data_IF_679203818805
#
_entry.id   IF_679203818805
#
_cell.length_a   1.000
_cell.length_b   1.000
_cell.length_c   1.000
_cell.angle_alpha   90.00
_cell.angle_beta   90.00
_cell.angle_gamma   90.00
#
_symmetry.space_group_name_H-M   'P 1'
#
loop_
_entity.id
_entity.type
_entity.pdbx_description
1 polymer ?
#
# COMPACT_ATOMS: atom_id res chain seq x y z
N UNK A 1 -16.50 -12.87 27.19
CA UNK A 1 -15.56 -12.85 27.41
C UNK A 1 -14.23 -13.68 26.15
N UNK A 2 -14.95 -14.11 25.26
CA UNK A 2 -13.62 -15.23 24.05
C UNK A 2 -12.51 -13.93 22.74
N UNK A 3 -13.09 -12.32 23.09
CA UNK A 3 -13.32 -11.83 21.93
C UNK A 3 -11.71 -10.99 22.16
N UNK A 4 -11.21 -10.91 23.66
CA UNK A 4 -10.01 -10.00 24.64
C UNK A 4 -8.73 -10.78 24.09
N UNK A 5 -8.86 -12.62 23.98
CA UNK A 5 -7.31 -12.59 23.40
C UNK A 5 -7.30 -12.88 21.81
N UNK A 6 -7.92 -12.55 20.96
CA UNK A 6 -7.64 -12.20 19.77
C UNK A 6 -7.71 -11.24 19.03
N UNK A 7 -8.04 -9.88 20.32
CA UNK A 7 -8.01 -8.66 20.27
C UNK A 7 -6.20 -8.48 20.53
N UNK A 8 -6.00 -8.99 21.33
CA UNK A 8 -4.49 -8.78 21.70
C UNK A 8 -3.59 -9.32 20.88
N UNK A 9 -3.83 -10.54 20.06
CA UNK A 9 -2.54 -11.14 19.57
C UNK A 9 -2.62 -10.26 18.14
N UNK A 10 -3.98 -9.92 17.56
CA UNK A 10 -4.21 -8.96 16.36
C UNK A 10 -3.06 -7.53 16.70
N UNK A 11 -3.01 -6.77 17.70
CA UNK A 11 -2.69 -5.68 18.45
C UNK A 11 -0.97 -5.97 18.43
N UNK A 12 -0.72 -7.42 18.32
CA UNK A 12 0.61 -7.90 18.77
C UNK A 12 1.18 -7.75 17.69
N UNK A 13 0.65 -8.50 16.47
CA UNK A 13 1.32 -8.45 14.83
C UNK A 13 0.96 -7.06 14.64
N UNK A 14 -0.15 -6.04 14.58
CA UNK A 14 0.04 -4.67 14.33
C UNK A 14 1.69 -3.93 15.00
N UNK A 15 1.89 -4.16 16.09
CA UNK A 15 2.95 -3.60 16.98
C UNK A 15 4.22 -4.52 16.01
N UNK A 16 4.24 -5.00 16.09
CA UNK A 16 5.74 -6.21 15.27
C UNK A 16 5.73 -5.93 13.87
N UNK A 17 5.22 -5.10 13.45
CA UNK A 17 5.27 -4.93 11.81
C UNK A 17 5.88 -3.13 11.93
N UNK A 18 5.77 -2.74 13.29
CA UNK A 18 5.94 -0.94 13.26
C UNK A 18 5.36 0.06 12.55
N UNK A 19 3.65 -0.61 12.32
CA UNK A 19 2.84 0.47 12.06
C UNK A 19 2.48 1.61 12.72
N UNK A 20 2.51 1.28 14.28
CA UNK A 20 2.49 2.71 14.84
C UNK A 20 3.47 3.79 14.89
N UNK A 21 4.38 3.37 14.25
CA UNK A 21 5.16 4.89 14.19
C UNK A 21 4.96 5.41 13.23
N UNK A 22 4.67 6.75 13.08
CA UNK A 22 4.23 7.78 12.08
C UNK A 22 5.63 8.69 12.41
N UNK A 23 5.57 9.89 11.78
CA UNK A 23 6.79 11.02 11.66
C UNK A 23 6.59 11.60 12.48
N UNK A 24 7.44 12.74 12.88
CA UNK A 24 7.75 14.15 13.18
C UNK A 24 6.60 14.55 13.29
N UNK A 25 6.31 15.19 12.56
CA UNK A 25 4.59 15.82 12.02
C UNK A 25 3.79 15.60 12.20
N UNK A 26 2.63 15.56 12.86
CA UNK A 26 0.61 15.59 13.03
C UNK A 26 0.91 16.05 12.39
N UNK A 27 -0.56 16.03 11.36
CA UNK A 27 -1.25 16.83 11.26
C UNK A 27 -2.68 16.82 12.07
N UNK A 28 -3.40 18.55 12.71
CA UNK A 28 -3.93 18.36 13.67
C UNK A 28 -5.17 17.20 13.38
N UNK A 29 -5.79 17.17 12.31
CA UNK A 29 -6.92 16.45 11.96
C UNK A 29 -6.74 14.41 11.99
N UNK A 30 -5.33 14.69 12.10
CA UNK A 30 -4.63 13.02 12.04
C UNK A 30 -4.37 12.74 13.94
N UNK A 31 -4.55 14.07 14.50
CA UNK A 31 -4.44 14.09 16.19
C UNK A 31 -5.63 12.96 17.14
N UNK A 32 -6.32 12.72 16.27
CA UNK A 32 -7.73 11.79 16.73
C UNK A 32 -7.04 10.50 16.39
N UNK A 33 -6.50 9.92 15.20
CA UNK A 33 -5.25 8.91 15.04
C UNK A 33 -4.49 8.44 16.29
N UNK A 34 -3.84 9.58 16.22
CA UNK A 34 -2.49 9.54 17.31
C UNK A 34 -2.88 9.20 18.89
N UNK A 35 -2.00 8.36 19.69
CA UNK A 35 -2.30 7.65 20.90
C UNK A 35 -1.01 9.34 21.83
N UNK A 36 0.01 9.11 21.26
CA UNK A 36 1.16 10.42 21.69
C UNK A 36 1.89 10.63 20.81
N UNK A 37 3.33 11.45 21.37
CA UNK A 37 4.37 11.30 21.24
C UNK A 37 5.69 10.48 21.81
N UNK A 38 6.59 10.18 21.00
CA UNK A 38 8.00 9.10 21.71
C UNK A 38 8.87 9.37 21.01
N UNK A 39 10.24 10.10 21.81
CA UNK A 39 11.58 10.32 20.60
C UNK A 39 11.36 11.37 19.61
N UNK A 40 10.02 12.25 19.64
CA UNK A 40 9.82 12.91 18.45
C UNK A 40 8.57 12.68 17.57
N UNK A 41 8.66 11.30 17.51
CA UNK A 41 7.78 10.74 16.87
C UNK A 41 6.44 9.95 17.65
N UNK A 42 5.40 10.67 16.40
CA UNK A 42 3.54 10.30 16.57
C UNK A 42 3.91 8.71 16.55
N UNK A 43 3.51 8.45 18.00
CA UNK A 43 2.55 6.90 17.92
C UNK A 43 1.23 6.89 17.79
N UNK A 44 0.79 6.00 16.66
CA UNK A 44 -0.38 5.76 15.91
C UNK A 44 -1.30 4.50 17.30
N UNK A 45 -2.89 4.94 17.14
CA UNK A 45 -3.53 4.50 18.12
C UNK A 45 -3.59 2.76 17.56
N UNK A 46 -3.07 1.92 17.63
CA UNK A 46 -3.15 0.70 17.28
C UNK A 46 -5.02 0.19 17.36
N UNK A 47 -5.56 0.82 18.29
CA UNK A 47 -6.48 0.08 18.12
C UNK A 47 -7.73 0.89 17.44
N UNK A 48 -7.40 1.46 17.23
CA UNK A 48 -8.22 2.72 15.81
C UNK A 48 -7.38 1.97 14.77
N UNK A 49 -6.74 1.97 14.30
CA UNK A 49 -5.90 1.30 13.07
C UNK A 49 -6.55 0.05 13.08
N UNK A 50 -6.92 -0.91 13.87
CA UNK A 50 -7.26 -2.32 13.75
C UNK A 50 -8.62 -2.29 13.62
N UNK A 51 -9.82 -1.31 13.69
CA UNK A 51 -10.78 -0.81 13.60
C UNK A 51 -11.07 -0.52 12.18
N UNK A 52 -10.16 0.30 11.94
CA UNK A 52 -9.98 0.88 10.58
C UNK A 52 -9.70 -0.06 9.47
N UNK A 53 -9.06 -0.77 9.81
CA UNK A 53 -8.44 -2.13 9.19
C UNK A 53 -9.90 -3.24 8.82
N UNK A 54 -10.55 -3.38 9.87
CA UNK A 54 -11.73 -4.61 10.20
C UNK A 54 -12.90 -3.82 8.49
N UNK A 55 -13.04 -2.46 9.10
CA UNK A 55 -13.80 -2.26 8.34
C UNK A 55 -13.75 -1.78 7.05
N UNK A 56 -12.28 -1.45 6.77
CA UNK A 56 -11.62 -1.68 5.11
C UNK A 56 -12.00 -3.07 4.32
N UNK A 57 -11.19 -3.82 5.71
CA UNK A 57 -11.31 -5.34 4.81
C UNK A 57 -13.18 -6.26 4.76
N UNK A 58 -13.77 -5.30 5.66
CA UNK A 58 -15.28 -5.47 5.32
C UNK A 58 -15.54 -5.10 4.01
N UNK A 59 -15.48 -4.05 3.74
CA UNK A 59 -15.77 -3.56 2.44
C UNK A 59 -15.08 -3.91 0.89
N UNK A 60 -13.97 -4.26 1.10
CA UNK A 60 -13.08 -5.03 0.38
C UNK A 60 -14.08 -6.58 0.00
N UNK A 61 -14.26 -7.45 1.08
CA UNK A 61 -15.08 -8.59 1.27
C UNK A 61 -16.20 -8.21 0.16
N UNK A 62 -17.21 -7.17 0.91
CA UNK A 62 -18.22 -7.44 0.06
C UNK A 62 -18.13 -6.88 -1.24
N UNK A 63 -17.16 -6.15 -1.67
CA UNK A 63 -17.31 -5.55 -3.18
C UNK A 63 -16.26 -7.16 -4.19
N UNK A 64 -15.68 -7.74 -3.13
CA UNK A 64 -15.15 -8.87 -3.99
C UNK A 64 -16.37 -10.18 -4.56
N UNK A 65 -17.02 -9.86 -3.25
CA UNK A 65 -18.82 -10.64 -3.73
C UNK A 65 -19.29 -10.36 -4.90
N UNK A 66 -19.29 -9.13 -4.95
CA UNK A 66 -20.20 -8.57 -6.35
C UNK A 66 -19.05 -8.74 -7.62
N UNK A 67 -18.28 -9.34 -7.33
CA UNK A 67 -17.03 -9.38 -8.68
C UNK A 67 -16.30 -7.71 -9.15
N UNK A 68 -16.47 -7.20 -8.17
CA UNK A 68 -15.88 -5.67 -8.10
C UNK A 68 -14.22 -5.91 -9.02
N UNK A 69 -13.75 -4.48 -9.78
CA UNK A 69 -12.70 -4.40 -10.27
C UNK A 69 -11.67 -3.56 -9.42
N UNK A 70 -10.97 -4.46 -8.38
CA UNK A 70 -9.86 -3.39 -8.03
C UNK A 70 -8.72 -2.73 -8.53
N UNK A 71 -8.29 -1.52 -8.40
CA UNK A 71 -6.46 -1.28 -8.79
C UNK A 71 -5.66 -1.10 -7.39
N UNK A 72 -5.03 -1.47 -7.59
CA UNK A 72 -3.78 -1.19 -6.36
C UNK A 72 -2.87 -0.10 -6.51
N UNK A 73 -2.41 0.65 -6.17
CA UNK A 73 -1.88 2.06 -6.10
C UNK A 73 -0.73 1.92 -5.33
N UNK A 74 0.30 1.49 -5.80
CA UNK A 74 1.77 1.91 -4.83
C UNK A 74 2.54 2.51 -5.84
N UNK A 75 3.40 3.73 -4.51
CA UNK A 75 4.46 4.23 -5.33
C UNK A 75 6.12 3.95 -5.00
N UNK A 76 5.85 3.24 -4.20
CA UNK A 76 7.50 2.56 -3.53
C UNK A 76 8.48 1.43 -3.93
N UNK A 77 8.84 1.62 -4.89
CA UNK A 77 9.24 0.35 -5.46
C UNK A 77 9.80 -0.55 -3.95
N UNK A 78 9.92 -0.28 -2.90
CA UNK A 78 9.92 -1.52 -2.10
C UNK A 78 8.56 -2.28 -2.16
N UNK A 79 7.56 -1.90 -2.38
CA UNK A 79 6.32 -2.73 -2.25
C UNK A 79 6.46 -3.07 -3.50
N UNK A 80 6.81 -3.05 -4.73
CA UNK A 80 6.36 -3.86 -6.18
C UNK A 80 6.41 -5.33 -5.86
N UNK A 81 7.08 -6.07 -5.33
CA UNK A 81 6.94 -7.04 -5.04
C UNK A 81 6.22 -7.97 -4.70
N UNK A 82 5.94 -7.71 -3.16
CA UNK A 82 4.70 -7.74 -2.61
C UNK A 82 3.69 -8.03 -3.49
N UNK A 83 2.98 -6.39 -3.77
CA UNK A 83 2.20 -6.36 -4.37
C UNK A 83 1.92 -6.99 -5.51
N UNK A 84 2.74 -7.60 -6.46
CA UNK A 84 2.61 -8.49 -7.48
C UNK A 84 3.00 -9.82 -7.25
N UNK A 85 3.23 -10.20 -6.01
CA UNK A 85 2.54 -11.46 -5.69
C UNK A 85 1.28 -11.62 -4.94
N UNK A 86 0.79 -10.84 -4.37
CA UNK A 86 -0.70 -10.55 -3.87
C UNK A 86 -1.51 -10.44 -4.97
N UNK A 87 -1.33 -9.89 -5.73
CA UNK A 87 -2.27 -9.07 -7.40
C UNK A 87 -2.15 -10.48 -8.09
N UNK A 88 -0.97 -11.61 -7.87
CA UNK A 88 -0.70 -12.89 -8.89
C UNK A 88 -1.58 -14.01 -8.64
N UNK A 89 -1.82 -13.77 -6.82
CA UNK A 89 -2.05 -14.95 -6.11
C UNK A 89 -3.99 -14.50 -5.53
N UNK A 90 -4.68 -13.19 -5.95
CA UNK A 90 -6.17 -13.31 -6.40
C UNK A 90 -6.35 -13.39 -7.67
N UNK A 91 -5.35 -13.41 -8.48
CA UNK A 91 -6.23 -13.39 -10.05
C UNK A 91 -6.59 -12.02 -10.50
N UNK A 92 -6.20 -10.66 -9.66
CA UNK A 92 -6.42 -9.74 -9.96
C UNK A 92 -5.00 -8.77 -10.87
N UNK A 93 -4.04 -9.51 -11.04
CA UNK A 93 -2.96 -8.78 -11.94
C UNK A 93 -3.34 -8.79 -13.33
N UNK A 94 -3.02 -7.52 -13.48
CA UNK A 94 -2.90 -6.97 -14.74
C UNK A 94 -1.27 -6.29 -14.87
N UNK A 95 -0.50 -6.89 -15.84
CA UNK A 95 1.10 -6.56 -15.90
C UNK A 95 0.81 -5.00 -16.52
N UNK A 96 -0.23 -4.63 -17.25
CA UNK A 96 0.01 -3.52 -18.29
C UNK A 96 -0.58 -2.39 -16.72
N UNK A 97 -0.86 -2.72 -15.57
CA UNK A 97 -1.53 -1.58 -14.92
C UNK A 97 -0.38 -1.54 -13.66
N UNK A 98 0.48 -2.59 -13.62
CA UNK A 98 1.59 -2.34 -12.44
C UNK A 98 2.74 -1.13 -13.04
N UNK A 99 2.76 -0.84 -14.14
CA UNK A 99 3.75 0.13 -14.69
C UNK A 99 2.98 2.11 -14.75
N UNK A 100 1.74 1.59 -14.55
CA UNK A 100 0.97 2.42 -15.34
C UNK A 100 0.73 4.00 -14.38
N UNK A 101 0.95 3.91 -13.11
CA UNK A 101 0.84 4.76 -11.92
C UNK A 101 1.94 5.62 -11.77
N UNK A 102 3.37 5.06 -12.21
CA UNK A 102 4.38 6.00 -12.27
C UNK A 102 4.46 7.07 -13.19
N UNK A 103 3.56 6.85 -14.28
CA UNK A 103 3.92 7.68 -15.63
C UNK A 103 2.66 9.10 -15.87
N UNK A 104 1.81 9.13 -14.80
CA UNK A 104 0.72 10.52 -14.82
C UNK A 104 -0.36 10.86 -15.19
N UNK A 105 -1.30 9.57 -15.73
CA UNK A 105 -3.07 9.64 -16.13
C UNK A 105 -2.88 8.48 -15.79
N UNK A 106 -3.97 8.73 -14.95
CA UNK A 106 -4.79 7.68 -13.58
C UNK A 106 -6.34 7.39 -14.38
N UNK A 107 -7.12 7.82 -14.32
CA UNK A 107 -8.59 7.36 -14.53
C UNK A 107 -9.54 8.20 -14.99
N UNK A 108 -9.10 9.59 -15.04
CA UNK A 108 -10.16 10.41 -15.73
C UNK A 108 -10.08 10.82 -17.12
N UNK A 109 -8.79 10.47 -17.75
CA UNK A 109 -8.58 10.28 -19.54
C UNK A 109 -8.15 9.29 -19.26
N UNK A 110 -9.04 8.18 -18.96
CA UNK A 110 -8.47 6.40 -19.16
C UNK A 110 -8.77 5.97 -20.79
N UNK A 111 -9.94 6.89 -21.31
CA UNK A 111 -9.91 6.84 -23.04
C UNK A 111 -8.86 7.03 -23.94
N UNK A 112 -8.26 8.50 -23.35
CA UNK A 112 -7.44 9.07 -24.55
C UNK A 112 -6.52 7.68 -25.43
N UNK A 113 -6.08 7.88 -26.65
CA UNK A 113 -5.30 7.36 -27.47
C UNK A 113 -3.63 7.02 -26.23
N UNK A 114 -4.16 5.77 -26.19
CA UNK A 114 -2.85 4.92 -25.51
C UNK A 114 -1.49 4.65 -26.33
N UNK A 115 -1.72 5.68 -27.32
CA UNK A 115 -0.69 5.72 -28.30
C UNK A 115 0.24 6.90 -28.57
N UNK A 116 0.53 6.89 -27.57
CA UNK A 116 1.69 8.67 -27.52
C UNK A 116 2.59 7.79 -27.74
N UNK A 117 3.05 7.52 -29.04
CA UNK A 117 4.44 6.83 -29.83
C UNK A 117 5.41 8.34 -29.06
N UNK A 118 5.80 8.10 -28.28
CA UNK A 118 7.10 8.52 -28.06
C UNK A 118 8.29 7.49 -28.86
N UNK A 119 9.23 7.91 -29.54
CA UNK A 119 10.18 7.25 -30.37
C UNK A 119 10.45 5.91 -30.05
N UNK A 120 10.91 6.02 -28.57
CA UNK A 120 11.45 4.32 -27.26
C UNK A 120 10.57 3.85 -26.83
N UNK A 121 9.15 4.38 -26.51
CA UNK A 121 8.31 3.95 -25.54
C UNK A 121 6.82 4.09 -25.36
N UNK A 122 6.17 2.36 -25.15
CA UNK A 122 4.57 2.68 -25.01
C UNK A 122 4.11 3.12 -23.94
N UNK A 123 3.49 4.61 -23.75
CA UNK A 123 2.92 4.75 -22.72
C UNK A 123 1.51 4.61 -22.72
N UNK A 124 1.10 3.90 -21.87
CA UNK A 124 -0.45 3.18 -21.30
C UNK A 124 -0.71 4.50 -20.26
N UNK A 125 -1.80 5.17 -20.18
CA UNK A 125 -2.83 6.21 -19.68
C UNK A 125 -3.88 5.21 -18.79
N UNK A 126 -3.11 3.95 -17.74
CA UNK A 126 -4.22 3.52 -17.00
C UNK A 126 -5.04 2.63 -17.98
N UNK A 127 -5.72 1.69 -17.01
CA UNK A 127 -7.12 0.46 -17.67
C UNK A 127 -7.96 1.06 -18.56
N UNK A 128 -8.68 0.85 -19.56
CA UNK A 128 -9.44 1.17 -20.44
C UNK A 128 -11.03 1.65 -19.71
N UNK A 129 -11.02 0.51 -18.61
CA UNK A 129 -12.44 1.12 -18.21
C UNK A 129 -12.05 1.28 -16.30
N UNK A 130 -12.70 2.09 -15.60
CA UNK A 130 -12.34 2.47 -14.41
C UNK A 130 -12.79 1.31 -13.35
N UNK A 131 -11.67 0.94 -12.21
CA UNK A 131 -12.03 0.34 -11.35
C UNK A 131 -13.18 0.44 -10.11
N UNK A 132 -14.14 -0.06 -9.76
CA UNK A 132 -15.09 0.17 -8.71
C UNK A 132 -14.55 0.27 -7.45
N UNK A 133 -13.34 0.19 -7.02
CA UNK A 133 -12.56 -0.33 -5.88
C UNK A 133 -10.68 0.37 -5.81
N UNK A 134 -10.60 1.71 -5.55
CA UNK A 134 -8.95 2.20 -5.60
C UNK A 134 -8.24 1.37 -4.34
N UNK A 135 -6.88 1.07 -4.22
CA UNK A 135 -6.48 1.01 -2.61
C UNK A 135 -5.07 1.31 -3.47
N UNK A 136 -4.87 2.40 -2.30
CA UNK A 136 -3.51 3.12 -2.06
C UNK A 136 -2.59 2.91 -1.23
N UNK A 137 -1.28 2.17 -1.20
CA UNK A 137 -0.83 1.99 -0.20
C UNK A 137 0.57 3.25 0.53
N UNK A 138 0.55 4.02 -0.66
CA UNK A 138 1.32 5.22 -0.02
C UNK A 138 0.71 6.49 -0.84
N UNK A 139 0.44 7.16 0.51
CA UNK A 139 -0.48 8.52 -0.40
C UNK A 139 0.11 9.81 -0.23
N UNK A 140 1.20 10.31 -0.20
CA UNK A 140 2.09 11.39 0.56
C UNK A 140 2.59 11.32 -1.17
N UNK A 141 2.94 10.81 -2.05
CA UNK A 141 3.39 10.79 -3.60
C UNK A 141 2.35 10.82 -4.72
N UNK A 142 0.92 10.73 -4.14
CA UNK A 142 0.33 10.12 -4.78
C UNK A 142 -0.93 10.95 -4.73
N UNK A 143 -0.95 12.45 -4.49
CA UNK A 143 -2.20 13.41 -4.55
C UNK A 143 -3.32 13.39 -5.66
N UNK A 144 -2.39 13.06 -6.81
CA UNK A 144 -2.97 13.44 -8.37
C UNK A 144 -4.42 11.63 -8.49
N UNK A 145 -3.92 10.66 -7.87
CA UNK A 145 -4.80 9.37 -7.98
C UNK A 145 -6.05 9.52 -7.06
N UNK A 146 -5.59 10.18 -6.15
CA UNK A 146 -6.88 10.60 -5.15
C UNK A 146 -7.88 11.38 -5.52
N UNK A 147 -7.18 12.37 -6.11
CA UNK A 147 -8.14 13.72 -6.63
C UNK A 147 -8.37 13.00 -7.92
N UNK A 148 -8.25 12.47 -9.11
CA UNK A 148 -9.25 11.72 -9.93
C UNK A 148 -9.90 10.61 -9.56
N UNK A 149 -9.74 10.09 -8.82
CA UNK A 149 -10.79 9.12 -8.16
C UNK A 149 -11.90 9.98 -7.60
N UNK A 150 -11.34 10.58 -6.15
CA UNK A 150 -12.83 11.38 -6.08
C UNK A 150 -13.74 12.22 -6.92
N UNK A 151 -12.88 12.45 -7.72
CA UNK A 151 -13.78 12.95 -9.09
C UNK A 151 -14.58 12.17 -9.82
N UNK A 152 -14.07 11.02 -9.98
CA UNK A 152 -15.35 9.76 -10.50
C UNK A 152 -15.65 9.46 -9.57
N UNK A 153 -16.04 9.53 -7.99
CA UNK A 153 -16.35 9.05 -7.33
C UNK A 153 -17.02 7.31 -6.84
N UNK A 154 -14.58 7.08 -7.65
CA UNK A 154 -14.63 5.99 -6.93
C UNK A 154 -14.19 5.55 -5.51
N UNK A 155 -14.45 4.86 -4.24
CA UNK A 155 -14.29 4.40 -3.38
C UNK A 155 -13.00 4.52 -3.19
N UNK A 156 -12.31 5.01 -2.06
CA UNK A 156 -10.43 4.64 -1.85
C UNK A 156 -10.37 3.93 -0.47
N UNK A 157 -9.44 3.13 -0.54
CA UNK A 157 -9.24 2.10 0.61
C UNK A 157 -7.32 3.37 0.53
N UNK A 158 -6.87 3.61 1.93
CA UNK A 158 -5.90 4.19 1.93
C UNK A 158 -5.32 3.95 3.10
N UNK A 159 -3.64 3.67 2.94
CA UNK A 159 -3.09 3.87 4.07
C UNK A 159 -2.72 5.58 4.39
N UNK A 160 -2.81 5.86 5.76
CA UNK A 160 -3.11 7.33 5.91
C UNK A 160 -2.08 7.49 7.44
N UNK A 161 -0.86 8.16 7.02
CA UNK A 161 0.19 8.84 7.84
C UNK A 161 0.22 9.90 8.84
N UNK A 162 0.72 10.30 10.06
CA UNK A 162 0.50 11.50 10.94
C UNK A 162 1.05 12.61 9.69
N UNK A 163 1.45 12.46 8.91
CA UNK A 163 1.93 13.99 8.47
C UNK A 163 0.75 14.44 7.00
N UNK A 164 -0.37 13.78 6.75
CA UNK A 164 -1.21 13.55 5.54
C UNK A 164 -1.76 15.05 5.52
N UNK A 165 -2.05 15.37 4.75
CA UNK A 165 -2.85 17.03 4.63
C UNK A 165 -4.50 16.32 4.94
N UNK A 166 -5.28 17.63 5.35
CA UNK A 166 -6.49 17.07 5.21
C UNK A 166 -7.21 17.51 3.78
N UNK A 167 -6.62 18.00 3.01
CA UNK A 167 -7.02 18.03 1.49
C UNK A 167 -7.03 16.53 1.12
N UNK A 168 -5.82 15.80 1.34
CA UNK A 168 -6.25 14.18 0.65
C UNK A 168 -7.04 13.16 1.75
N UNK A 169 -6.85 13.48 2.95
CA UNK A 169 -7.55 12.68 4.06
C UNK A 169 -8.84 12.69 3.65
N UNK A 170 -9.59 14.22 3.24
CA UNK A 170 -10.78 14.19 3.25
C UNK A 170 -11.69 13.44 1.85
N UNK A 171 -11.07 12.92 1.02
CA UNK A 171 -11.31 12.81 0.36
C UNK A 171 -10.93 10.53 0.76
N UNK A 172 -10.65 10.43 0.50
CA UNK A 172 -10.28 8.69 1.38
C UNK A 172 -11.47 8.49 1.78
N UNK A 173 -12.44 7.39 1.37
CA UNK A 173 -13.29 6.99 2.13
C UNK A 173 -13.18 5.75 3.36
N UNK A 174 -12.03 5.19 3.36
CA UNK A 174 -11.85 3.98 4.37
C UNK A 174 -10.18 4.20 4.69
N UNK A 175 -10.08 5.14 5.30
CA UNK A 175 -8.40 5.68 5.76
C UNK A 175 -8.40 4.13 6.73
N UNK A 176 -7.34 3.70 6.67
CA UNK A 176 -6.20 2.75 7.23
C UNK A 176 -5.05 3.96 7.99
N UNK A 177 -4.95 4.14 9.56
CA UNK A 177 -4.35 4.86 9.91
C UNK A 177 -3.07 4.27 10.14
N UNK A 178 -1.83 4.15 9.63
CA UNK A 178 -0.61 3.22 9.57
C UNK A 178 0.96 3.93 8.93
N UNK A 179 1.65 3.48 9.25
CA UNK A 179 2.94 3.94 8.38
C UNK A 179 2.99 2.41 7.56
N UNK A 180 3.74 3.19 6.49
CA UNK A 180 4.02 2.37 5.65
C UNK A 180 5.35 1.93 5.40
N UNK A 181 5.66 0.58 6.50
CA UNK A 181 6.55 -0.58 6.88
C UNK A 181 6.53 -0.96 6.08
N UNK A 182 7.66 -1.86 5.58
CA UNK A 182 7.21 -3.02 4.51
C UNK A 182 6.71 -4.25 4.87
N UNK A 183 6.88 -4.40 6.78
CA UNK A 183 6.40 -5.57 7.51
C UNK A 183 4.78 -5.52 7.00
N UNK A 184 4.80 -4.23 7.69
CA UNK A 184 2.86 -3.70 7.84
C UNK A 184 2.37 -4.42 6.57
N UNK A 185 2.68 -3.25 5.31
CA UNK A 185 2.60 -3.53 4.10
C UNK A 185 2.18 -4.94 3.36
N UNK A 186 3.41 -5.52 3.72
CA UNK A 186 3.10 -7.47 3.70
C UNK A 186 1.89 -7.82 4.46
N UNK A 187 1.89 -8.02 5.47
CA UNK A 187 0.73 -8.24 6.41
C UNK A 187 -0.94 -7.46 5.80
N UNK A 188 -1.14 -6.09 5.53
CA UNK A 188 -1.54 -5.68 5.11
C UNK A 188 -2.13 -6.46 3.83
N UNK A 189 -1.18 -6.60 2.57
CA UNK A 189 -1.59 -7.45 1.62
C UNK A 189 -1.99 -9.20 1.87
N UNK A 190 -0.87 -9.57 2.77
CA UNK A 190 -1.74 -10.76 2.87
C UNK A 190 -3.27 -10.69 3.69
N UNK A 191 -3.36 -9.71 4.73
CA UNK A 191 -5.07 -9.81 4.58
C UNK A 191 -5.55 -9.46 3.53
N UNK A 192 -5.54 -8.53 2.57
CA UNK A 192 -6.38 -8.53 1.18
C UNK A 192 -6.37 -9.97 0.59
N UNK A 193 -5.37 -11.24 0.47
CA UNK A 193 -5.15 -11.67 -0.31
C UNK A 193 -6.28 -13.13 0.54
N UNK A 194 -6.22 -12.76 1.91
CA UNK A 194 -7.12 -13.87 2.69
C UNK A 194 -8.68 -13.40 2.75
N UNK A 195 -9.03 -11.83 2.74
CA UNK A 195 -10.36 -12.23 2.07
C UNK A 195 -10.92 -12.76 0.76
N UNK A 196 -10.31 -12.10 -0.03
CA UNK A 196 -10.38 -12.31 -1.96
C UNK A 196 -10.59 -14.06 -1.88
N UNK A 197 -9.38 -14.34 -1.59
CA UNK A 197 -9.29 -15.85 -1.07
C UNK A 197 -10.68 -16.66 -0.35
N UNK A 198 -10.83 -16.34 0.66
CA UNK A 198 -11.88 -16.80 1.60
C UNK A 198 -13.74 -16.19 0.26
N UNK A 199 -13.49 -15.33 -0.09
CA UNK A 199 -14.80 -14.54 -0.69
C UNK A 199 -14.93 -15.48 -2.28
N UNK A 200 -13.92 -15.97 -2.84
CA UNK A 200 -13.65 -16.91 -4.02
C UNK A 200 -14.28 -17.91 -3.56
N UNK A 201 -13.68 -18.68 -2.39
CA UNK A 201 -14.07 -20.10 -1.35
C UNK A 201 -16.33 -19.77 -1.73
N UNK A 202 -16.31 -18.87 -1.00
CA UNK A 202 -17.77 -18.29 -0.64
C UNK A 202 -18.87 -18.70 -1.74
N UNK A 203 -18.10 -17.94 -2.56
CA UNK A 203 -18.74 -17.90 -4.23
C UNK A 203 -19.20 -19.03 -4.76
N UNK A 204 -18.38 -20.12 -4.63
CA UNK A 204 -18.59 -21.41 -5.48
C UNK A 204 -19.40 -22.07 -4.40
N UNK A 205 -19.61 -22.09 -3.51
CA UNK A 205 -20.74 -23.21 -2.37
C UNK A 205 -21.93 -22.20 -2.61
N UNK A 206 -22.35 -21.27 -3.04
CA UNK A 206 -23.48 -20.47 -2.86
C UNK A 206 -24.20 -21.14 -4.29
N UNK A 207 -23.30 -21.32 -5.55
CA UNK A 207 -23.78 -21.80 -6.73
C UNK A 207 -24.27 -23.31 -6.13
N UNK A 208 -23.69 -24.31 -5.67
CA UNK A 208 -23.90 -25.61 -5.43
C UNK A 208 -24.89 -26.10 -4.47
N UNK A 209 -25.63 -25.17 -3.60
CA UNK A 209 -26.49 -25.37 -2.84
C UNK A 209 -27.74 -24.09 -2.33
N UNK A 210 -29.15 -24.93 -2.93
CA UNK A 210 -30.15 -24.06 -2.19
C UNK A 210 -30.22 -24.79 -1.46
N UNK A 211 -29.47 -24.80 -0.03
CA UNK A 211 -30.23 -25.29 1.09
C UNK A 211 -29.07 -24.13 2.14
N UNK A 212 -30.12 -23.68 3.29
CA UNK A 212 -30.43 -22.53 4.18
C UNK A 212 -29.12 -22.17 5.08
N UNK A 213 -28.83 -20.88 5.04
CA UNK A 213 -27.91 -20.54 5.99
C UNK A 213 -27.43 -21.31 7.24
N UNK A 214 -26.03 -22.02 6.91
CA UNK A 214 -24.91 -21.80 8.12
C UNK A 214 -23.91 -21.19 8.05
N UNK A 215 -23.47 -20.42 8.75
CA UNK A 215 -22.42 -19.59 9.37
C UNK A 215 -21.34 -21.28 9.16
N UNK A 216 -20.05 -21.13 8.61
CA UNK A 216 -19.04 -22.35 8.65
C UNK A 216 -18.55 -22.32 10.27
N UNK A 217 -18.15 -23.45 10.80
CA UNK A 217 -18.09 -23.24 12.53
C UNK A 217 -16.51 -22.90 12.25
N UNK A 218 -16.15 -22.01 13.42
CA UNK A 218 -14.91 -21.41 13.88
C UNK A 218 -13.33 -22.53 13.78
N UNK A 219 -13.84 -23.66 13.59
CA UNK A 219 -12.86 -24.53 12.81
C UNK A 219 -12.20 -24.73 11.94
N UNK A 220 -12.65 -24.52 10.98
CA UNK A 220 -12.41 -24.94 9.76
C UNK A 220 -11.21 -23.59 9.47
N UNK A 221 -11.43 -22.14 10.08
CA UNK A 221 -10.86 -21.16 9.80
C UNK A 221 -9.23 -20.68 10.55
N UNK A 222 -9.39 -21.84 11.39
CA UNK A 222 -7.74 -22.29 12.49
C UNK A 222 -6.99 -23.08 11.54
N UNK A 223 -6.95 -24.07 10.46
CA UNK A 223 -6.24 -24.46 10.03
C UNK A 223 -6.46 -23.99 8.81
N UNK A 224 -6.77 -23.20 7.67
CA UNK A 224 -5.97 -22.66 6.87
C UNK A 224 -5.29 -21.10 7.34
N UNK A 225 -5.47 -20.75 8.87
CA UNK A 225 -4.51 -19.46 9.39
C UNK A 225 -3.07 -20.40 9.51
N UNK A 226 -3.38 -21.68 9.87
CA UNK A 226 -1.92 -22.12 10.44
C UNK A 226 -1.17 -23.11 9.23
N UNK A 227 -1.72 -22.82 8.46
CA UNK A 227 -0.78 -23.41 7.10
C UNK A 227 -0.49 -21.84 6.47
N UNK A 228 -1.53 -20.64 6.38
CA UNK A 228 -0.80 -19.75 5.98
C UNK A 228 0.47 -19.10 7.51
N UNK A 229 0.04 -18.90 8.29
CA UNK A 229 1.45 -18.55 9.39
C UNK A 229 2.48 -19.77 9.09
N UNK A 230 2.54 -20.67 8.55
CA UNK A 230 3.59 -21.74 8.22
C UNK A 230 3.92 -21.23 6.68
N UNK A 231 3.35 -21.04 6.05
CA UNK A 231 3.72 -20.09 4.64
C UNK A 231 4.87 -18.73 5.00
N UNK A 232 3.96 -18.23 6.05
CA UNK A 232 4.49 -16.78 6.83
C UNK A 232 6.30 -16.54 7.25
N UNK A 233 5.96 -17.83 8.09
CA UNK A 233 7.38 -18.32 8.66
C UNK A 233 8.26 -18.53 7.86
N UNK A 234 7.39 -19.69 6.58
CA UNK A 234 9.03 -19.99 5.51
C UNK A 234 9.17 -18.98 4.78
N UNK A 235 8.06 -17.58 4.48
CA UNK A 235 8.66 -16.77 3.06
C UNK A 235 9.59 -15.63 4.26
N UNK A 236 9.28 -15.74 5.62
CA UNK A 236 10.96 -14.45 6.77
C UNK A 236 11.69 -15.37 6.97
N UNK A 237 11.53 -17.00 6.78
CA UNK A 237 12.79 -17.65 7.30
C UNK A 237 13.76 -18.35 6.12
N UNK A 238 13.14 -17.75 4.97
CA UNK A 238 14.05 -17.71 3.52
C UNK A 238 15.01 -16.90 3.29
N UNK A 239 16.21 -18.14 3.22
CA UNK A 239 17.36 -17.37 3.18
C UNK A 239 17.43 -16.67 1.58
N UNK A 240 16.66 -17.19 0.95
CA UNK A 240 16.64 -16.32 -0.70
C UNK A 240 15.74 -15.53 -0.69
N UNK A 241 14.81 -15.06 0.32
CA UNK A 241 13.87 -13.82 0.58
C UNK A 241 14.66 -13.13 0.81
N UNK A 242 15.24 -13.41 2.37
CA UNK A 242 15.86 -12.02 2.81
C UNK A 242 17.65 -12.00 1.53
N UNK A 243 18.33 -12.65 1.12
CA UNK A 243 19.17 -12.42 -0.08
C UNK A 243 18.46 -11.78 -1.05
N UNK A 244 17.04 -11.97 -1.48
CA UNK A 244 16.55 -11.38 -2.69
C UNK A 244 16.20 -9.74 -2.23
N UNK A 245 16.02 -8.99 -0.90
CA UNK A 245 16.05 -8.39 -0.43
C UNK A 245 17.36 -7.54 -0.48
N UNK A 246 17.98 -8.20 -0.07
CA UNK A 246 19.62 -7.52 0.17
C UNK A 246 20.02 -7.25 -1.31
N UNK A 247 19.61 -8.05 -2.09
CA UNK A 247 20.27 -7.61 -3.81
C UNK A 247 19.54 -6.81 -4.10
N UNK A 248 18.34 -6.53 -4.04
CA UNK A 248 17.71 -5.43 -4.30
C UNK A 248 17.82 -4.15 -3.77
N UNK A 249 17.90 -4.35 -2.36
CA UNK A 249 18.72 -2.89 -1.48
C UNK A 249 20.03 -2.37 -1.90
N UNK A 250 21.23 -3.57 -2.76
CA UNK A 250 22.02 -2.90 -3.29
C UNK A 250 21.91 -2.53 -5.04
N UNK A 251 20.83 -2.82 -5.31
CA UNK A 251 20.41 -2.37 -6.70
C UNK A 251 20.17 -1.12 -6.69
N UNK A 252 19.11 -0.54 -5.33
CA UNK A 252 18.65 0.61 -5.43
C UNK A 252 19.66 1.62 -4.79
N UNK A 253 20.62 1.09 -4.11
CA UNK A 253 22.11 1.81 -3.70
C UNK A 253 22.75 2.15 -4.86
N UNK A 254 23.20 1.54 -6.33
CA UNK A 254 23.54 1.51 -7.59
C UNK A 254 22.75 2.62 -7.95
N UNK A 255 21.33 3.03 -7.96
CA UNK A 255 20.74 3.72 -8.39
C UNK A 255 20.46 5.61 -7.79
N UNK A 256 20.87 5.48 -6.53
CA UNK A 256 21.47 6.43 -5.98
C UNK A 256 19.62 6.90 -5.29
N UNK A 257 19.21 5.98 -4.78
CA UNK A 257 17.36 5.95 -4.28
C UNK A 257 17.99 5.62 -2.51
N UNK A 258 18.84 5.53 -2.20
CA UNK A 258 19.07 4.91 -0.20
C UNK A 258 20.44 5.78 -0.68
N UNK A 259 20.88 6.15 0.32
CA UNK A 259 21.91 6.85 0.94
C UNK A 259 22.56 5.70 1.51
N UNK A 260 23.76 5.23 1.83
CA UNK A 260 24.60 4.14 2.16
C UNK A 260 24.92 4.66 3.45
N UNK A 261 24.67 4.08 4.57
CA UNK A 261 24.67 3.94 6.21
C UNK A 261 26.29 4.50 6.40
N UNK A 262 26.74 3.99 5.22
CA UNK A 262 28.43 4.69 5.74
C UNK A 262 28.91 6.00 5.44
N UNK A 263 28.31 7.44 4.91
CA UNK A 263 28.38 8.63 4.92
C UNK A 263 27.90 9.01 6.08
N UNK A 264 27.22 8.56 7.73
CA UNK A 264 26.48 8.94 8.56
C UNK A 264 27.82 9.34 9.57
N UNK A 265 28.74 8.89 9.73
CA UNK A 265 30.34 9.19 10.48
C UNK A 265 30.96 10.36 10.00
N UNK A 266 31.23 11.18 9.05
CA UNK A 266 32.24 11.76 8.51
C UNK A 266 31.34 13.07 8.64
N UNK A 267 31.87 13.84 9.93
CA UNK A 267 31.74 15.05 10.33
C UNK A 267 32.70 15.53 9.62
N UNK A 268 32.55 16.25 8.32
CA UNK A 268 33.34 17.30 7.74
C UNK A 268 32.04 18.34 7.56
N UNK A 269 32.19 19.29 8.26
CA UNK A 269 31.42 20.65 7.85
C UNK A 269 31.93 21.29 6.11
N UNK A 270 30.84 20.86 5.09
CA UNK A 270 31.31 21.39 4.24
C UNK A 270 30.07 22.77 3.84
N UNK A 271 30.92 23.49 3.31
CA UNK A 271 30.28 25.22 3.08
C UNK A 271 29.01 25.42 1.99
N UNK A 272 27.76 25.89 2.60
CA UNK A 272 26.85 26.26 2.29
C UNK A 272 26.58 26.84 1.02
N UNK A 273 27.99 26.92 0.11
CA UNK A 273 27.84 27.94 -1.01
C UNK A 273 27.73 26.82 -2.36
N UNK A 274 28.20 25.69 -2.22
CA UNK A 274 28.42 24.32 -3.00
C UNK A 274 26.90 24.31 -3.13
N UNK A 275 25.97 24.15 -2.68
CA UNK A 275 25.00 23.86 -2.15
C UNK A 275 23.57 24.12 -3.60
N UNK A 276 23.70 26.02 -3.38
CA UNK A 276 22.89 26.23 -4.30
C UNK A 276 23.37 26.96 -6.23
N UNK A 277 24.63 26.24 -6.09
CA UNK A 277 24.87 26.20 -7.65
C UNK A 277 24.86 25.13 -8.46
N UNK A 278 24.29 23.95 -7.77
CA UNK A 278 23.70 22.70 -8.19
C UNK A 278 22.46 22.78 -8.78
N UNK A 279 21.44 23.79 -8.03
CA UNK A 279 20.16 23.96 -8.26
C UNK A 279 20.07 24.51 -9.28
N UNK A 280 20.78 25.75 -10.04
CA UNK A 280 20.74 26.46 -10.76
C UNK A 280 20.83 26.00 -12.34
N UNK A 281 21.97 24.94 -12.46
CA UNK A 281 22.60 24.29 -13.73
C UNK A 281 21.21 22.98 -14.26
N UNK A 282 20.55 22.66 -13.45
CA UNK A 282 19.36 21.33 -14.01
C UNK A 282 18.44 22.71 -14.36
N UNK A 283 17.95 23.80 -14.24
CA UNK A 283 16.74 24.55 -14.86
C UNK A 283 16.98 24.62 -16.22
N UNK A 284 18.36 25.14 -16.41
CA UNK A 284 18.85 25.98 -17.80
C UNK A 284 18.87 24.71 -18.77
N UNK A 285 19.16 23.59 -18.27
CA UNK A 285 19.43 22.69 -19.53
C UNK A 285 18.01 22.20 -19.97
N UNK A 286 16.99 22.78 -19.61
CA UNK A 286 15.51 22.10 -19.92
C UNK A 286 15.12 23.08 -21.18
N UNK A 287 15.63 23.75 -21.12
CA UNK A 287 15.42 25.15 -21.95
C UNK A 287 16.20 25.30 -23.28
N UNK A 288 16.81 24.80 -23.24
CA UNK A 288 17.49 24.35 -24.72
C UNK A 288 16.84 23.14 -26.20
N UNK A 289 15.92 22.81 -25.85
CA UNK A 289 15.02 21.66 -26.88
C UNK A 289 13.39 22.46 -26.86
N UNK A 290 13.74 23.08 -27.54
CA UNK A 290 12.52 23.55 -28.38
C UNK A 290 12.89 24.10 -29.76
#
# INVERSE_FOLDING_TARGET
MAWRPLHSIVIQKLLSTNAQLGRRVVADHMKVFTYGKRNDLAVMDSDKTLICLRNAAEFMASLAQQKGKFMFVNTNPLFDEIIEQMTKKIGCYSPSMNSLWRTGGFLTNSYSPKKFRSRNKKLCFGPTQAPDCLVVFDSERKSSVILEAHRLRIPIVSLVDSAMPLDYYSKITYPVPANDSIQFVYLFCNLITKTFLLQSCLGNRNNDNNVGFKCTPKSEYGDLIKEFDQVEKEVYSNDEWKDRVEKWKVKQERRGILLNNDDANNDQEVDDDNLLNLRFSSSEKASRII
#
